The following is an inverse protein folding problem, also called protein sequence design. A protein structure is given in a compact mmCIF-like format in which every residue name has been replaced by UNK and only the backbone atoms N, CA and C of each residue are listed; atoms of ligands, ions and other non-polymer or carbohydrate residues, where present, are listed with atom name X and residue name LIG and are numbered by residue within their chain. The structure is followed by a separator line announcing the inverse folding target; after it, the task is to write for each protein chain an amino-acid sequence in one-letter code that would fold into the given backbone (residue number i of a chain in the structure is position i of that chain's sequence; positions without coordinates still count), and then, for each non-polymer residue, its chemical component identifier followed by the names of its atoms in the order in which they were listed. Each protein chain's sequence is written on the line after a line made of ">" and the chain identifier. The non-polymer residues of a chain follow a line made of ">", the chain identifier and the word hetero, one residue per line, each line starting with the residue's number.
data_IF_066240844066
#
_entry.id   IF_066240844066
#
_cell.length_a   1.000
_cell.length_b   1.000
_cell.length_c   1.000
_cell.angle_alpha   90.00
_cell.angle_beta   90.00
_cell.angle_gamma   90.00
#
_symmetry.space_group_name_H-M   'P 1'
#
loop_
_entity.id
_entity.type
_entity.pdbx_description
1 polymer ?
#
# COMPACT_ATOMS: atom_id res chain seq x y z
N UNK A 1 12.09 9.85 1.02
CA UNK A 1 12.46 11.14 0.49
C UNK A 1 13.67 10.90 -0.82
N UNK A 2 15.26 10.52 -0.77
CA UNK A 2 15.88 10.44 -1.69
C UNK A 2 15.49 9.89 -2.85
N UNK A 3 14.54 8.94 -2.82
CA UNK A 3 13.90 8.09 -4.55
C UNK A 3 13.17 9.19 -5.17
N UNK A 4 12.23 9.91 -3.99
CA UNK A 4 11.15 11.02 -4.70
C UNK A 4 12.27 11.94 -5.47
N UNK A 5 13.77 12.76 -4.19
CA UNK A 5 14.55 13.90 -5.41
C UNK A 5 14.89 13.39 -6.63
N UNK A 6 15.46 12.07 -6.64
CA UNK A 6 16.12 11.48 -8.00
C UNK A 6 15.20 11.13 -8.73
N UNK A 7 13.94 10.39 -8.66
CA UNK A 7 12.48 10.62 -9.91
C UNK A 7 12.89 12.65 -10.00
N UNK A 8 12.65 13.61 -9.15
CA UNK A 8 12.11 14.74 -9.57
C UNK A 8 13.42 15.06 -10.32
N UNK A 9 14.57 14.51 -10.02
CA UNK A 9 15.65 14.72 -10.98
C UNK A 9 15.50 14.71 -12.31
N UNK A 10 15.22 13.23 -12.78
CA UNK A 10 14.93 12.62 -13.98
C UNK A 10 13.63 13.75 -14.48
N UNK A 11 12.71 14.03 -13.45
CA UNK A 11 11.31 14.49 -14.66
C UNK A 11 11.58 15.50 -14.63
N UNK A 12 12.30 16.76 -14.13
CA UNK A 12 12.76 17.80 -14.32
C UNK A 12 14.15 17.97 -14.31
N UNK A 13 14.86 17.92 -15.34
CA UNK A 13 16.11 18.73 -15.83
C UNK A 13 15.88 19.83 -15.54
N UNK A 14 17.06 20.91 -15.18
CA UNK A 14 17.38 22.28 -15.21
C UNK A 14 17.82 22.46 -16.44
N UNK A 15 16.81 23.17 -17.19
CA UNK A 15 16.86 23.74 -18.63
C UNK A 15 16.38 25.23 -18.25
N UNK A 16 17.11 26.10 -19.74
CA UNK A 16 16.80 27.54 -20.02
C UNK A 16 16.90 28.06 -18.62
N UNK A 17 15.59 28.63 -18.27
CA UNK A 17 15.99 29.83 -16.83
C UNK A 17 16.00 29.05 -15.56
N UNK A 18 15.72 27.58 -15.48
CA UNK A 18 15.88 26.74 -14.41
C UNK A 18 17.62 26.68 -14.39
N UNK A 19 18.10 26.66 -15.16
CA UNK A 19 19.85 26.79 -14.49
C UNK A 19 20.30 27.67 -14.28
N UNK A 20 20.58 26.64 -12.49
CA UNK A 20 20.96 27.73 -11.68
C UNK A 20 23.16 27.87 -11.35
N UNK A 21 22.80 26.31 -11.89
CA UNK A 21 24.31 26.02 -12.09
C UNK A 21 25.49 25.36 -13.04
N UNK A 22 26.19 25.91 -13.83
CA UNK A 22 26.40 25.10 -14.99
C UNK A 22 27.22 23.61 -14.90
N UNK A 23 27.67 22.72 -13.77
CA UNK A 23 27.80 22.35 -13.48
C UNK A 23 27.20 21.40 -12.90
N UNK A 24 25.70 21.02 -13.47
CA UNK A 24 24.77 20.12 -12.50
C UNK A 24 23.39 20.63 -13.59
N UNK A 25 22.71 19.25 -14.00
CA UNK A 25 21.26 19.59 -14.53
C UNK A 25 20.22 19.42 -13.54
N UNK A 26 20.22 19.59 -11.90
CA UNK A 26 19.96 18.80 -11.08
C UNK A 26 19.12 20.66 -10.92
N UNK A 27 17.66 20.36 -10.38
CA UNK A 27 17.37 21.49 -9.69
C UNK A 27 16.40 21.14 -8.37
N UNK A 28 16.50 22.79 -7.78
CA UNK A 28 15.23 21.81 -6.60
C UNK A 28 13.97 21.78 -6.72
N UNK A 29 13.59 21.10 -6.33
CA UNK A 29 12.23 20.36 -6.25
C UNK A 29 11.49 20.33 -4.53
N UNK A 30 10.31 21.21 -4.59
CA UNK A 30 10.19 21.20 -2.97
C UNK A 30 9.14 19.48 -2.77
N UNK A 31 9.45 18.69 -1.62
CA UNK A 31 9.04 17.60 -1.06
C UNK A 31 8.27 18.02 0.21
N UNK A 32 6.65 17.62 0.56
CA UNK A 32 6.01 17.49 1.27
C UNK A 32 5.72 16.32 2.02
N UNK A 33 6.04 16.46 3.81
CA UNK A 33 6.25 15.17 4.40
C UNK A 33 5.51 15.73 5.29
N UNK A 34 4.65 14.54 6.30
CA UNK A 34 3.91 14.75 7.45
C UNK A 34 4.84 14.78 8.95
N UNK A 35 6.41 14.93 8.67
CA UNK A 35 7.16 15.16 9.72
C UNK A 35 7.51 13.47 10.57
N UNK A 36 8.69 14.27 11.02
CA UNK A 36 9.11 12.41 11.67
C UNK A 36 8.22 12.69 13.11
N UNK A 37 7.58 11.21 13.76
CA UNK A 37 7.00 11.17 14.85
C UNK A 37 5.40 11.36 15.05
N UNK A 38 5.15 11.76 13.48
CA UNK A 38 3.23 12.01 13.23
C UNK A 38 2.87 10.44 12.11
N UNK A 39 1.82 9.88 13.28
CA UNK A 39 1.43 9.25 12.04
C UNK A 39 0.63 9.38 10.77
N UNK A 40 1.33 8.58 9.88
CA UNK A 40 0.78 9.24 8.13
C UNK A 40 0.22 7.85 7.90
N UNK A 41 -1.66 8.38 7.73
CA UNK A 41 -2.27 7.08 6.85
C UNK A 41 -2.17 7.02 5.79
N UNK A 42 -1.66 8.16 5.10
CA UNK A 42 -1.51 8.19 3.29
C UNK A 42 -0.40 7.65 2.69
N UNK A 43 0.68 7.79 3.78
CA UNK A 43 1.67 6.91 2.82
C UNK A 43 2.76 6.53 3.56
N UNK A 44 2.42 6.34 4.57
CA UNK A 44 2.87 5.45 5.52
C UNK A 44 1.18 4.22 6.87
N UNK A 45 0.61 3.76 6.03
CA UNK A 45 -0.41 3.19 6.18
C UNK A 45 -0.10 2.10 7.17
N UNK A 46 0.71 0.99 7.00
CA UNK A 46 1.13 0.03 7.93
C UNK A 46 1.63 0.57 9.00
N UNK A 47 2.15 1.54 8.96
CA UNK A 47 2.51 2.05 10.54
C UNK A 47 1.25 2.53 11.52
N UNK A 48 0.37 3.21 11.00
CA UNK A 48 -0.89 3.51 11.75
C UNK A 48 -1.20 2.26 12.94
N UNK A 49 -1.61 2.86 13.54
CA UNK A 49 -1.85 2.41 14.84
C UNK A 49 -3.48 1.48 14.72
N UNK A 50 -4.19 0.31 14.50
CA UNK A 50 -5.33 -0.04 14.23
C UNK A 50 -5.92 -1.33 14.76
N UNK A 51 -6.30 -1.08 16.21
CA UNK A 51 -6.52 -2.74 16.91
C UNK A 51 -7.87 -3.73 16.07
N UNK A 52 -8.95 -3.29 15.56
CA UNK A 52 -9.39 -4.17 15.07
C UNK A 52 -9.28 -4.31 13.39
N UNK A 53 -8.36 -3.97 12.80
CA UNK A 53 -7.38 -4.75 12.07
C UNK A 53 -6.86 -5.37 12.17
N UNK A 54 -5.57 -5.43 13.37
CA UNK A 54 -4.80 -6.22 13.66
C UNK A 54 -5.32 -7.57 14.51
N UNK A 55 -6.53 -7.38 15.41
CA UNK A 55 -7.20 -8.57 15.69
C UNK A 55 -7.51 -9.60 14.71
N UNK A 56 -8.10 -9.02 12.75
CA UNK A 56 -8.32 -9.72 12.08
C UNK A 56 -7.38 -10.22 11.65
N UNK A 57 -5.89 -9.55 11.62
CA UNK A 57 -4.68 -9.80 10.79
C UNK A 57 -3.80 -10.82 11.24
N UNK A 58 -4.21 -10.76 12.60
CA UNK A 58 -3.14 -11.77 13.44
C UNK A 58 -4.22 -13.29 13.32
N UNK A 59 -5.67 -13.10 13.88
CA UNK A 59 -6.51 -14.47 13.52
C UNK A 59 -5.94 -15.13 12.24
N UNK A 60 -6.19 -14.48 10.97
CA UNK A 60 -5.59 -14.67 9.93
C UNK A 60 -4.54 -15.32 9.15
N UNK A 61 -3.43 -14.18 9.73
CA UNK A 61 -2.05 -14.97 9.69
C UNK A 61 -1.68 -16.08 10.73
N UNK A 62 -1.96 -16.18 12.04
CA UNK A 62 -1.96 -17.27 12.40
C UNK A 62 -2.69 -18.73 12.01
N UNK A 63 -3.79 -18.49 11.34
CA UNK A 63 -3.90 -19.86 10.08
C UNK A 63 -3.62 -19.87 9.25
N UNK A 64 -2.78 -19.21 8.50
CA UNK A 64 -1.71 -19.50 7.78
C UNK A 64 -0.58 -20.07 7.97
N UNK A 65 -0.20 -19.41 8.97
CA UNK A 65 1.32 -19.93 9.74
C UNK A 65 1.17 -21.41 10.67
N UNK A 66 0.01 -21.95 10.80
CA UNK A 66 -0.20 -23.63 11.20
C UNK A 66 -0.19 -23.65 9.77
N UNK A 67 -0.46 -23.56 8.92
CA UNK A 67 -0.69 -24.46 7.89
C UNK A 67 0.42 -24.50 7.24
N UNK A 68 1.64 -23.59 6.89
CA UNK A 68 2.67 -23.07 6.39
C UNK A 68 3.92 -23.70 7.19
N UNK A 69 3.96 -23.71 8.49
CA UNK A 69 4.66 -24.23 9.45
C UNK A 69 4.38 -25.98 9.35
N UNK A 70 3.08 -26.72 8.91
CA UNK A 70 3.01 -27.78 8.98
C UNK A 70 3.38 -28.08 7.65
N UNK A 71 3.72 -27.67 6.48
CA UNK A 71 3.77 -27.79 5.38
C UNK A 71 5.04 -27.63 5.03
N UNK A 72 5.88 -26.78 5.88
CA UNK A 72 7.30 -26.66 5.45
C UNK A 72 8.45 -27.32 6.75
N UNK A 73 7.73 -27.63 7.29
CA UNK A 73 8.29 -28.13 9.03
C UNK A 73 9.87 -28.47 9.13
N UNK A 74 10.29 -29.87 8.05
CA UNK A 74 11.33 -30.05 7.60
C UNK A 74 12.45 -28.99 6.96
N UNK A 75 11.52 -27.97 6.21
CA UNK A 75 12.75 -27.48 5.55
C UNK A 75 13.36 -26.28 6.57
N UNK A 76 12.20 -25.45 7.48
CA UNK A 76 12.83 -24.88 8.94
C UNK A 76 13.58 -25.03 9.63
N UNK A 77 13.09 -26.66 10.12
CA UNK A 77 14.41 -27.36 10.80
C UNK A 77 15.71 -27.56 10.25
N UNK A 78 15.31 -27.89 8.98
CA UNK A 78 17.13 -27.51 7.81
C UNK A 78 17.60 -25.96 8.25
N UNK A 79 16.57 -25.41 7.54
CA UNK A 79 16.97 -23.80 8.04
C UNK A 79 17.65 -23.43 9.15
N UNK A 80 16.73 -24.34 10.10
CA UNK A 80 17.49 -23.51 11.71
C UNK A 80 18.62 -23.84 11.94
N UNK A 81 18.82 -24.96 11.43
CA UNK A 81 20.43 -25.83 11.52
C UNK A 81 21.39 -24.93 11.20
N UNK A 82 20.82 -24.80 9.44
CA UNK A 82 22.11 -23.74 8.89
C UNK A 82 21.99 -22.12 9.81
N UNK A 83 21.17 -21.39 9.93
CA UNK A 83 21.31 -20.07 10.28
C UNK A 83 21.53 -19.81 11.45
N UNK A 84 21.59 -21.08 12.48
CA UNK A 84 21.62 -20.72 13.49
C UNK A 84 20.03 -19.83 14.37
N UNK A 85 19.10 -19.55 13.27
CA UNK A 85 17.59 -18.90 13.81
C UNK A 85 16.90 -19.96 14.01
N UNK A 86 15.46 -20.08 14.67
CA UNK A 86 14.83 -20.75 15.28
C UNK A 86 13.53 -20.40 13.83
N UNK A 87 13.61 -21.22 13.09
CA UNK A 87 12.63 -20.92 11.35
C UNK A 87 11.55 -21.45 11.98
N UNK A 88 10.56 -20.39 11.79
CA UNK A 88 9.16 -20.49 11.45
C UNK A 88 8.33 -19.82 10.02
N UNK A 89 7.19 -19.81 9.62
CA UNK A 89 6.27 -19.20 8.78
C UNK A 89 6.54 -17.69 9.95
N UNK A 90 6.22 -17.38 11.17
CA UNK A 90 6.06 -16.37 11.47
C UNK A 90 7.78 -15.48 10.80
N UNK A 91 8.87 -15.75 10.77
CA UNK A 91 10.06 -15.44 10.70
C UNK A 91 10.92 -15.59 9.77
N UNK A 92 10.55 -16.86 9.00
CA UNK A 92 11.76 -17.18 7.27
C UNK A 92 11.15 -15.55 6.95
N UNK A 93 10.18 -14.66 6.90
CA UNK A 93 10.86 -14.01 6.03
C UNK A 93 11.60 -12.80 6.27
N UNK A 94 12.69 -13.05 7.34
CA UNK A 94 14.09 -12.38 7.46
C UNK A 94 15.08 -12.98 6.83
N UNK A 95 14.97 -14.09 6.84
CA UNK A 95 16.34 -14.78 5.32
C UNK A 95 15.98 -13.93 4.04
N UNK A 96 14.47 -13.58 3.79
CA UNK A 96 14.66 -12.87 2.33
C UNK A 96 15.59 -12.09 2.30
N UNK A 97 16.06 -11.20 3.14
CA UNK A 97 16.93 -9.60 3.41
C UNK A 97 18.58 -10.17 2.52
N UNK A 98 18.22 -11.95 2.39
CA UNK A 98 19.82 -12.01 1.91
C UNK A 98 19.26 -11.79 -0.22
N UNK A 99 18.11 -11.68 -0.44
CA UNK A 99 18.09 -11.41 -1.92
C UNK A 99 19.22 -10.23 -2.05
N UNK A 100 18.80 -9.15 -0.91
CA UNK A 100 18.83 -7.96 -1.12
C UNK A 100 20.76 -8.19 -1.74
N UNK A 101 21.77 -8.71 -0.54
CA UNK A 101 22.84 -8.83 -0.78
C UNK A 101 23.13 -9.69 -1.34
N UNK A 102 22.88 -10.61 -2.38
CA UNK A 102 22.76 -11.49 -3.64
C UNK A 102 22.76 -9.99 -4.90
N UNK A 103 21.98 -8.97 -4.67
CA UNK A 103 21.91 -8.10 -6.14
C UNK A 103 23.23 -7.39 -5.60
N UNK A 104 23.23 -7.20 -4.58
CA UNK A 104 24.96 -5.87 -4.45
C UNK A 104 25.85 -7.08 -4.52
N UNK A 105 25.61 -8.27 -4.98
CA UNK A 105 27.48 -9.39 -5.24
C UNK A 105 28.20 -9.29 -3.88
N UNK A 106 27.18 -9.29 -3.10
CA UNK A 106 28.15 -9.75 -1.68
C UNK A 106 28.30 -11.19 -1.27
N UNK A 107 29.48 -11.82 -0.86
CA UNK A 107 29.58 -13.06 -0.68
C UNK A 107 28.35 -13.65 0.22
N UNK A 108 28.00 -14.95 -0.07
CA UNK A 108 26.64 -15.85 0.80
C UNK A 108 27.00 -17.02 0.51
N UNK A 109 26.89 -17.80 2.36
CA UNK A 109 27.03 -18.96 3.00
C UNK A 109 26.21 -20.09 1.85
N UNK A 110 26.64 -21.25 1.68
CA UNK A 110 26.26 -22.37 0.82
C UNK A 110 25.18 -22.56 0.36
N UNK A 111 24.13 -22.60 1.92
CA UNK A 111 22.89 -22.76 1.87
C UNK A 111 21.89 -22.41 1.27
N UNK A 112 22.62 -20.77 0.61
CA UNK A 112 21.74 -20.14 0.01
C UNK A 112 21.34 -20.19 -1.29
N UNK A 113 22.57 -21.41 -1.45
CA UNK A 113 22.41 -21.86 -3.73
C UNK A 113 21.87 -23.33 -3.33
N UNK A 114 21.48 -24.12 -2.15
CA UNK A 114 21.17 -24.98 -2.11
C UNK A 114 19.27 -25.53 -2.92
N UNK A 115 19.21 -26.66 -2.96
CA UNK A 115 17.61 -27.24 -3.08
C UNK A 115 17.34 -27.70 -2.06
N UNK A 116 15.75 -27.22 -1.93
CA UNK A 116 15.12 -28.54 -1.33
C UNK A 116 13.57 -29.13 -1.75
N UNK A 117 13.98 -30.37 -1.56
CA UNK A 117 12.88 -31.15 -3.04
C UNK A 117 12.92 -31.02 -4.20
N UNK A 118 13.83 -30.25 -4.25
CA UNK A 118 14.02 -30.17 -5.89
C UNK A 118 13.66 -28.58 -6.30
N UNK A 119 13.27 -27.43 -5.80
CA UNK A 119 13.08 -26.42 -5.36
C UNK A 119 14.12 -25.41 -4.61
N UNK A 120 14.78 -24.45 -5.43
CA UNK A 120 15.91 -23.88 -5.25
C UNK A 120 15.23 -23.06 -3.52
N UNK A 121 16.28 -23.38 -2.70
CA UNK A 121 15.97 -22.83 -0.98
C UNK A 121 15.39 -21.39 -1.07
N UNK A 122 16.03 -20.27 -2.24
CA UNK A 122 15.14 -19.00 -2.43
C UNK A 122 14.23 -18.75 -2.63
N UNK A 123 13.38 -19.30 -3.41
CA UNK A 123 12.34 -19.67 -4.03
C UNK A 123 11.62 -19.58 -3.29
N UNK A 124 11.66 -20.85 -2.59
CA UNK A 124 10.61 -21.01 -1.16
C UNK A 124 10.72 -20.18 -0.26
N UNK A 125 11.68 -19.43 0.18
CA UNK A 125 11.74 -18.43 0.89
C UNK A 125 10.86 -17.30 0.44
N UNK A 126 11.33 -16.78 -1.12
CA UNK A 126 10.53 -15.47 -1.58
C UNK A 126 8.90 -16.15 -1.84
N UNK A 127 8.58 -16.92 -1.88
CA UNK A 127 7.30 -17.22 -2.36
C UNK A 127 6.62 -17.32 -0.41
N UNK A 128 7.26 -17.23 0.77
CA UNK A 128 6.89 -17.35 2.18
C UNK A 128 6.64 -16.11 2.07
N UNK A 129 7.60 -15.28 1.94
CA UNK A 129 7.48 -13.85 2.35
C UNK A 129 6.37 -13.52 1.86
N UNK A 130 6.13 -13.83 0.24
CA UNK A 130 5.07 -13.02 -0.29
C UNK A 130 3.92 -13.26 -0.14
N UNK A 131 3.56 -14.95 0.38
CA UNK A 131 2.42 -15.36 1.25
C UNK A 131 2.06 -14.44 2.61
N UNK A 132 3.07 -14.37 3.36
CA UNK A 132 3.25 -13.84 4.63
C UNK A 132 2.68 -12.17 4.18
N UNK A 133 3.37 -11.45 3.53
CA UNK A 133 3.01 -10.15 2.91
C UNK A 133 1.74 -9.75 2.20
N UNK A 134 1.29 -10.80 1.52
CA UNK A 134 -0.19 -10.44 0.87
C UNK A 134 -1.11 -11.20 2.37
N UNK A 135 -1.12 -11.44 3.47
CA UNK A 135 -1.88 -12.05 4.03
C UNK A 135 -2.00 -10.54 5.12
N UNK A 136 -1.53 -9.22 4.71
CA UNK A 136 -1.45 -7.97 5.35
C UNK A 136 -2.71 -7.51 4.63
N UNK A 137 -3.48 -7.87 3.51
CA UNK A 137 -4.14 -7.13 2.82
C UNK A 137 -5.26 -7.93 2.05
N UNK A 138 -5.08 -9.05 1.95
CA UNK A 138 -5.68 -9.40 1.18
C UNK A 138 -7.24 -10.51 1.57
N UNK A 139 -8.25 -9.35 2.02
CA UNK A 139 -9.66 -9.22 2.22
C UNK A 139 -10.22 -7.75 1.99
N UNK A 140 -11.74 -7.35 1.85
CA UNK A 140 -11.90 -6.18 1.41
C UNK A 140 -11.97 -5.90 2.89
N UNK A 141 -12.01 -5.89 3.85
CA UNK A 141 -12.17 -5.19 5.59
C UNK A 141 -10.42 -5.04 6.08
N UNK A 142 -9.30 -5.83 5.23
CA UNK A 142 -7.84 -5.45 5.87
C UNK A 142 -7.27 -4.13 4.61
N UNK A 143 -8.04 -4.58 3.22
CA UNK A 143 -7.82 -3.47 2.43
C UNK A 143 -8.41 -2.17 2.55
N UNK A 144 -9.22 -2.04 2.95
CA UNK A 144 -10.14 -0.83 3.47
C UNK A 144 -9.10 -0.19 4.37
N UNK A 145 -9.09 -1.17 5.59
CA UNK A 145 -8.05 -0.41 6.71
C UNK A 145 -6.96 0.47 6.36
N UNK A 146 -5.92 -0.04 5.52
CA UNK A 146 -4.71 0.21 5.03
C UNK A 146 -4.85 0.81 3.43
N UNK A 147 -5.67 1.07 2.79
CA UNK A 147 -5.63 1.44 1.15
C UNK A 147 -6.33 2.59 1.21
N UNK A 148 -7.45 2.57 2.13
CA UNK A 148 -8.82 3.43 1.89
C UNK A 148 -8.47 4.89 1.68
N UNK A 149 -7.96 4.98 2.74
CA UNK A 149 -6.91 6.68 2.92
C UNK A 149 -7.01 7.30 1.82
N UNK A 150 -5.73 6.24 1.05
CA UNK A 150 -5.07 6.93 0.26
C UNK A 150 -5.72 6.75 -0.97
N UNK A 151 -6.63 5.71 -1.00
CA UNK A 151 -7.67 5.73 -2.24
C UNK A 151 -8.33 7.09 -2.09
N UNK A 152 -8.98 7.21 -0.93
CA UNK A 152 -9.90 8.43 -0.58
C UNK A 152 -9.56 9.80 -1.40
N UNK A 153 -7.71 10.19 -1.25
CA UNK A 153 -7.41 11.28 -1.69
C UNK A 153 -7.28 11.24 -3.59
N UNK A 154 -6.76 9.40 -4.20
CA UNK A 154 -6.85 10.13 -5.38
C UNK A 154 -8.56 9.96 -5.64
N UNK A 155 -9.65 9.25 -5.31
CA UNK A 155 -10.93 9.65 -6.12
C UNK A 155 -11.26 10.74 -5.86
N UNK A 156 -11.13 12.03 -4.36
CA UNK A 156 -11.40 12.97 -4.80
C UNK A 156 -10.34 14.17 -5.36
N UNK A 157 -9.32 13.76 -6.16
CA UNK A 157 -8.89 14.43 -7.59
C UNK A 157 -9.52 14.14 -8.20
N UNK A 158 -9.83 12.93 -8.41
CA UNK A 158 -10.29 13.04 -9.80
C UNK A 158 -11.63 13.23 -10.01
N UNK A 159 -12.69 13.64 -8.62
CA UNK A 159 -14.38 14.23 -8.62
C UNK A 159 -13.15 15.96 -8.62
N UNK A 160 -12.29 16.20 -8.28
CA UNK A 160 -11.80 17.79 -9.28
C UNK A 160 -11.61 18.04 -9.93
N UNK A 161 -11.40 17.00 -10.67
CA UNK A 161 -10.92 17.37 -11.82
C UNK A 161 -12.28 17.05 -13.47
N UNK A 162 -13.11 16.73 -12.60
CA UNK A 162 -14.77 16.38 -13.07
C UNK A 162 -15.20 17.61 -13.48
N UNK A 163 -15.26 18.38 -11.91
CA UNK A 163 -15.81 19.97 -11.75
C UNK A 163 -15.03 20.95 -12.07
N UNK A 164 -13.94 20.86 -12.82
CA UNK A 164 -13.08 21.61 -13.51
C UNK A 164 -12.43 22.34 -12.45
N UNK A 165 -12.01 21.71 -11.43
CA UNK A 165 -11.34 22.93 -10.28
C UNK A 165 -9.95 23.24 -10.90
N UNK A 166 -9.37 23.81 -10.16
CA UNK A 166 -7.88 23.98 -10.76
C UNK A 166 -6.92 23.52 -9.94
N UNK A 167 -6.84 21.88 -10.66
CA UNK A 167 -5.93 21.14 -9.90
C UNK A 167 -4.40 21.27 -10.30
N UNK A 168 -3.16 20.33 -9.57
CA UNK A 168 -2.19 19.87 -10.32
C UNK A 168 -2.60 19.24 -11.11
N UNK A 169 -1.34 19.27 -12.53
CA UNK A 169 -1.14 18.20 -13.08
C UNK A 169 -1.23 17.06 -13.10
N UNK A 170 0.02 16.33 -12.19
CA UNK A 170 0.54 15.38 -11.50
C UNK A 170 0.42 15.37 -9.87
N UNK A 171 0.51 14.37 -9.36
CA UNK A 171 0.33 14.49 -7.69
C UNK A 171 1.46 13.54 -7.62
N UNK A 172 2.52 13.29 -7.47
CA UNK A 172 3.36 11.96 -6.88
C UNK A 172 3.76 11.56 -5.79
N UNK A 173 3.28 10.69 -5.55
CA UNK A 173 3.85 10.02 -3.59
C UNK A 173 4.98 8.90 -3.45
N UNK A 174 5.94 9.41 -3.15
CA UNK A 174 6.71 8.49 -2.51
C UNK A 174 6.34 8.18 -1.47
N UNK A 175 6.48 6.48 -1.55
CA UNK A 175 6.29 5.71 -0.59
C UNK A 175 6.83 4.29 -0.19
N UNK A 176 6.35 3.20 0.47
CA UNK A 176 6.30 1.80 1.06
C UNK A 176 5.99 0.97 -0.33
N UNK A 177 6.46 -0.15 -0.33
CA UNK A 177 5.98 -1.75 -0.80
C UNK A 177 4.21 -1.71 -0.03
N UNK A 178 3.94 -1.55 0.99
CA UNK A 178 2.91 -1.93 1.98
C UNK A 178 1.64 -0.61 1.19
N UNK A 179 2.42 0.44 0.95
CA UNK A 179 1.08 1.45 0.26
C UNK A 179 0.61 1.30 -0.77
N UNK A 180 1.60 1.02 -2.07
CA UNK A 180 1.45 0.29 -3.31
C UNK A 180 0.17 -1.00 -3.12
N UNK A 181 0.54 -2.09 -2.59
CA UNK A 181 0.04 -3.06 -2.00
C UNK A 181 -1.24 -2.99 -1.77
N UNK A 182 -1.13 -1.90 -0.56
CA UNK A 182 -2.38 -2.41 0.15
C UNK A 182 -3.63 -1.21 -0.65
N UNK A 183 -3.00 -0.30 -1.47
CA UNK A 183 -4.07 0.41 -2.64
C UNK A 183 -4.42 -0.42 -3.64
N UNK A 184 -3.39 -1.07 -4.55
CA UNK A 184 -3.97 -1.98 -5.13
C UNK A 184 -4.84 -3.30 -4.86
N UNK A 185 -4.51 -3.55 -3.38
CA UNK A 185 -5.99 -4.53 -2.93
C UNK A 185 -7.15 -3.78 -2.46
N UNK A 186 -6.82 -2.67 -1.92
CA UNK A 186 -8.60 -1.89 -1.88
C UNK A 186 -8.85 -1.51 -3.05
N UNK A 187 -8.23 -1.47 -4.17
CA UNK A 187 -8.82 -1.30 -5.80
C UNK A 187 -9.15 -2.94 -6.25
N UNK A 188 -8.57 -3.32 -5.72
CA UNK A 188 -9.20 -5.27 -6.41
C UNK A 188 -8.19 -5.41 -7.73
N UNK A 189 -7.10 -4.33 -7.41
CA UNK A 189 -6.36 -5.03 -9.16
C UNK A 189 -4.77 -5.41 -9.05
N UNK A 190 -4.73 -6.01 -7.59
CA UNK A 190 -3.25 -6.76 -7.23
C UNK A 190 -2.82 -7.81 -8.24
N UNK A 191 -2.01 -8.61 -8.26
CA UNK A 191 -1.20 -9.54 -8.57
C UNK A 191 -0.95 -10.09 -7.56
N UNK A 192 -0.97 -10.36 -6.59
CA UNK A 192 -0.88 -10.99 -5.65
C UNK A 192 0.61 -10.99 -5.44
N UNK A 193 1.73 -10.03 -5.98
CA UNK A 193 3.04 -10.40 -6.10
C UNK A 193 3.81 -9.15 -4.89
N UNK A 194 5.08 -9.22 -4.32
CA UNK A 194 5.90 -8.38 -4.21
C UNK A 194 6.12 -6.90 -4.83
N UNK A 195 5.43 -5.74 -4.30
CA UNK A 195 6.36 -4.71 -5.16
C UNK A 195 7.53 -4.51 -5.19
N UNK A 196 8.21 -4.47 -6.56
CA UNK A 196 9.60 -4.68 -6.56
C UNK A 196 10.20 -2.68 -6.28
N UNK A 197 11.45 -3.06 -6.39
CA UNK A 197 11.92 -1.32 -6.16
C UNK A 197 11.69 -0.56 -7.25
N UNK A 198 11.27 0.94 -7.22
CA UNK A 198 11.16 1.59 -7.92
C UNK A 198 9.36 0.89 -8.63
N UNK A 199 9.15 0.00 -8.04
CA UNK A 199 7.13 -0.26 -8.84
C UNK A 199 6.63 1.12 -8.65
N UNK A 200 5.76 1.00 -9.27
CA UNK A 200 5.05 2.65 -9.70
C UNK A 200 3.85 1.78 -9.90
N UNK A 201 2.84 2.31 -9.65
CA UNK A 201 0.64 2.40 -9.78
C UNK A 201 0.69 3.69 -9.71
N UNK A 202 0.30 3.67 -10.49
CA UNK A 202 -0.25 5.38 -11.34
C UNK A 202 -2.04 5.07 -11.66
N UNK A 203 -2.31 6.56 -11.79
CA UNK A 203 -3.37 6.39 -12.83
C UNK A 203 -3.55 7.41 -13.54
N UNK A 204 -4.59 7.69 -14.60
CA UNK A 204 -4.90 8.79 -15.34
C UNK A 204 -6.25 9.06 -15.63
N UNK A 205 -6.16 10.22 -15.52
CA UNK A 205 -7.74 10.75 -16.23
C UNK A 205 -7.34 11.57 -17.45
N UNK A 206 -7.67 10.50 -18.53
CA UNK A 206 -8.52 10.98 -19.85
C UNK A 206 -9.84 11.61 -20.50
N UNK A 207 -9.49 12.82 -21.07
CA UNK A 207 -10.86 13.26 -21.69
C UNK A 207 -10.69 13.07 -23.23
N UNK A 208 -11.77 12.63 -23.54
CA UNK A 208 -12.16 12.40 -25.17
C UNK A 208 -12.52 13.45 -25.78
N UNK A 209 -12.32 13.34 -27.24
CA UNK A 209 -12.86 14.18 -28.09
C UNK A 209 -14.50 14.53 -27.88
N UNK A 210 -15.31 13.61 -27.44
CA UNK A 210 -16.76 13.91 -26.95
C UNK A 210 -16.86 14.26 -25.38
N UNK A 211 -15.06 15.18 -24.64
CA UNK A 211 -15.45 15.51 -23.35
C UNK A 211 -15.67 15.00 -22.49
N UNK A 212 -15.70 13.54 -22.57
CA UNK A 212 -16.53 12.34 -21.87
C UNK A 212 -14.82 12.15 -20.78
N UNK A 213 -15.35 11.71 -19.62
CA UNK A 213 -13.77 11.40 -18.77
C UNK A 213 -13.74 10.13 -18.39
N UNK A 214 -12.57 9.34 -18.48
CA UNK A 214 -11.93 8.28 -18.19
C UNK A 214 -10.94 7.95 -16.89
N UNK A 215 -10.72 7.40 -16.62
CA UNK A 215 -9.63 6.60 -15.96
C UNK A 215 -8.67 5.60 -16.60
N UNK A 216 -7.51 5.35 -16.51
CA UNK A 216 -6.78 4.50 -17.11
C UNK A 216 -5.82 4.46 -15.37
N UNK A 217 -5.70 2.76 -15.32
CA UNK A 217 -4.78 2.44 -14.44
C UNK A 217 -3.63 1.99 -14.90
N UNK A 218 -2.62 1.86 -14.61
CA UNK A 218 -0.85 1.57 -14.96
C UNK A 218 -0.03 1.33 -13.67
N UNK A 219 0.34 -0.16 -13.99
CA UNK A 219 1.55 -0.63 -12.79
C UNK A 219 2.64 -0.57 -13.92
N UNK A 220 3.62 -0.61 -13.61
CA UNK A 220 5.08 -0.15 -13.83
C UNK A 220 5.94 -0.99 -12.99
N UNK A 221 6.18 -2.39 -13.00
CA UNK A 221 7.14 -3.23 -12.14
C UNK A 221 8.00 -3.89 -12.55
N UNK A 222 8.44 -3.45 -13.59
CA UNK A 222 9.90 -3.51 -14.31
C UNK A 222 10.74 -2.40 -15.34
N UNK A 223 11.88 -2.54 -14.93
CA UNK A 223 12.53 -1.37 -15.46
C UNK A 223 12.13 -1.06 -17.41
N UNK A 224 12.53 -2.66 -18.42
CA UNK A 224 12.15 -2.44 -19.44
C UNK A 224 10.72 -2.57 -19.67
N UNK A 225 10.22 -2.51 -20.84
CA UNK A 225 8.80 -2.73 -21.57
C UNK A 225 7.88 -1.65 -21.27
N UNK A 226 6.45 -1.51 -21.22
CA UNK A 226 5.57 -0.96 -21.00
C UNK A 226 4.57 -1.23 -20.11
N UNK A 227 4.52 0.20 -19.41
CA UNK A 227 3.52 -0.39 -17.95
C UNK A 227 2.45 -1.25 -18.05
N UNK A 228 2.20 -2.24 -16.94
CA UNK A 228 0.74 -3.00 -17.43
C UNK A 228 -0.48 -1.75 -17.07
N UNK A 229 -1.47 -2.65 -18.30
CA UNK A 229 -2.71 -1.96 -17.85
C UNK A 229 -3.52 -2.87 -17.10
N UNK A 230 -3.97 -1.96 -16.17
CA UNK A 230 -5.15 -2.82 -15.13
C UNK A 230 -6.60 -2.38 -15.09
N UNK A 231 -7.01 -2.92 -14.78
CA UNK A 231 -8.74 -2.89 -14.91
C UNK A 231 -9.55 -3.15 -13.96
N UNK A 232 -10.53 -2.54 -13.21
CA UNK A 232 -11.52 -2.86 -12.18
C UNK A 232 -12.26 -3.88 -12.71
N UNK A 233 -12.65 -4.58 -12.23
CA UNK A 233 -13.88 -5.68 -12.21
C UNK A 233 -14.96 -4.90 -12.40
N UNK A 234 -15.61 -5.60 -13.33
CA UNK A 234 -16.59 -5.05 -13.61
C UNK A 234 -16.55 -3.21 -14.77
N UNK A 235 -15.34 -3.18 -14.97
CA UNK A 235 -15.20 -1.81 -15.69
C UNK A 235 -14.24 -1.83 -17.06
N UNK A 236 -14.34 -1.22 -18.02
CA UNK A 236 -13.62 -1.16 -19.43
C UNK A 236 -11.98 -0.62 -18.79
N UNK A 237 -10.94 -0.60 -19.72
CA UNK A 237 -9.76 0.00 -19.19
C UNK A 237 -9.49 1.26 -19.11
N UNK A 238 -10.94 1.92 -19.99
CA UNK A 238 -10.99 3.01 -20.48
C UNK A 238 -12.23 3.23 -19.33
N UNK A 239 -12.31 3.52 -17.92
CA UNK A 239 -13.45 3.44 -17.19
C UNK A 239 -13.67 4.42 -17.20
N UNK A 240 -15.07 4.71 -17.35
CA UNK A 240 -15.78 5.98 -17.12
C UNK A 240 -15.51 6.70 -15.34
N UNK A 241 -15.71 7.66 -15.42
CA UNK A 241 -15.23 8.48 -14.23
C UNK A 241 -16.60 7.78 -13.14
N UNK A 242 -17.68 8.01 -13.12
CA UNK A 242 -18.49 7.94 -12.59
C UNK A 242 -18.59 6.38 -12.20
N UNK A 243 -18.51 5.37 -13.31
CA UNK A 243 -18.28 3.95 -12.24
C UNK A 243 -16.79 3.78 -11.93
N UNK A 244 -16.05 4.62 -12.35
CA UNK A 244 -14.77 4.25 -11.14
C UNK A 244 -15.04 4.58 -9.98
N UNK A 245 -15.24 6.05 -9.39
CA UNK A 245 -15.56 6.41 -8.21
C UNK A 245 -16.59 5.40 -7.69
N UNK A 246 -18.07 5.07 -8.45
CA UNK A 246 -18.98 4.30 -7.66
C UNK A 246 -18.54 2.66 -6.93
N UNK A 247 -17.47 2.25 -8.30
CA UNK A 247 -17.21 0.99 -7.76
C UNK A 247 -16.10 0.61 -6.89
N UNK A 248 -15.39 1.88 -6.52
CA UNK A 248 -14.63 1.89 -5.08
C UNK A 248 -14.91 2.75 -4.04
N UNK A 249 -16.10 3.54 -4.31
CA UNK A 249 -16.51 4.10 -3.45
C UNK A 249 -17.10 2.87 -1.54
N UNK A 250 -17.01 1.48 -1.72
CA UNK A 250 -17.07 0.84 -0.26
C UNK A 250 -15.76 0.60 0.39
N UNK A 251 -14.62 0.73 -0.56
CA UNK A 251 -12.97 0.71 0.01
C UNK A 251 -13.01 2.09 0.24
N UNK A 252 -13.13 3.39 0.36
CA UNK A 252 -13.43 5.04 0.68
C UNK A 252 -12.95 4.95 2.07
N UNK A 253 -12.44 5.99 2.45
CA UNK A 253 -11.95 6.45 4.11
C UNK A 253 -11.80 8.11 3.81
N UNK A 254 -13.02 8.17 3.67
CA UNK A 254 -12.95 9.66 3.46
C UNK A 254 -12.23 10.90 4.79
N UNK A 255 -11.99 10.47 5.83
CA UNK A 255 -10.95 11.14 6.85
C UNK A 255 -10.48 10.42 7.87
N UNK A 256 -9.60 11.06 8.29
CA UNK A 256 -9.28 10.19 9.70
C UNK A 256 -10.18 10.03 10.93
N UNK A 257 -10.75 10.60 11.25
CA UNK A 257 -11.65 10.52 11.97
C UNK A 257 -12.78 9.16 11.91
N UNK A 258 -12.91 8.75 10.48
CA UNK A 258 -13.22 7.77 9.77
C UNK A 258 -12.73 6.96 10.14
N UNK A 259 -11.30 7.11 9.69
CA UNK A 259 -10.12 5.88 9.70
C UNK A 259 -9.84 5.12 11.87
N UNK A 260 -10.33 6.35 11.99
CA UNK A 260 -9.92 6.10 13.88
C UNK A 260 -11.58 5.49 14.22
N UNK A 261 -12.19 5.69 14.15
CA UNK A 261 -13.20 5.04 14.53
C UNK A 261 -13.49 3.40 14.10
N UNK A 262 -13.69 3.08 12.82
CA UNK A 262 -13.35 1.87 12.09
C UNK A 262 -12.07 1.43 12.44
N UNK A 263 -11.09 1.68 12.73
CA UNK A 263 -10.28 1.30 13.64
C UNK A 263 -10.14 0.78 15.51
N UNK A 264 -11.02 1.56 15.96
CA UNK A 264 -11.37 1.26 17.49
C UNK A 264 -12.42 0.20 17.71
N UNK A 265 -11.94 -0.57 18.58
CA UNK A 265 -12.88 -1.68 18.57
C UNK A 265 -14.06 -1.46 19.15
N UNK A 266 -15.25 -1.62 19.06
CA UNK A 266 -16.56 -1.89 18.86
C UNK A 266 -16.59 -2.09 20.86
N UNK A 267 -16.33 -1.18 21.75
CA UNK A 267 -16.02 -1.62 22.85
C UNK A 267 -17.65 -1.33 23.34
N UNK A 268 -18.41 -2.74 23.68
CA UNK A 268 -19.75 -2.52 24.51
C UNK A 268 -19.66 -1.92 25.78
N UNK A 269 -19.58 -0.43 25.31
CA UNK A 269 -20.63 0.49 25.88
C UNK A 269 -21.41 0.92 25.42
N UNK A 270 -22.39 -0.04 26.04
CA UNK A 270 -23.90 0.64 25.58
C UNK A 270 -24.23 2.50 26.00
N UNK A 271 -24.12 2.95 25.24
CA UNK A 271 -24.42 4.05 25.42
C UNK A 271 -26.07 4.30 26.23
N UNK A 272 -25.97 4.21 27.36
CA UNK A 272 -26.70 5.16 28.12
C UNK A 272 -26.63 6.51 27.75
N UNK A 273 -27.60 6.57 27.25
CA UNK A 273 -28.42 7.97 27.10
C UNK A 273 -28.80 8.38 28.41
N UNK A 274 -28.13 9.23 29.13
CA UNK A 274 -29.12 9.77 29.73
C UNK A 274 -29.86 11.03 29.73
N UNK A 275 -30.93 10.94 29.00
CA UNK A 275 -31.79 11.61 29.08
C UNK A 275 -32.36 12.50 30.21
N UNK A 276 -31.32 13.49 30.61
CA UNK A 276 -31.64 14.76 31.59
C UNK A 276 -33.39 15.01 31.13
N UNK A 277 -34.51 15.28 31.95
CA UNK A 277 -35.82 15.62 31.59
C UNK A 277 -35.42 17.29 32.28
N UNK A 278 -35.31 18.20 32.26
CA UNK A 278 -35.14 19.39 32.85
C UNK A 278 -36.70 19.74 33.18
N UNK A 279 -37.29 19.19 34.25
CA UNK A 279 -38.84 19.71 34.51
C UNK A 279 -38.29 21.23 35.10
N UNK A 280 -38.60 22.34 34.22
CA UNK A 280 -38.56 23.41 34.67
C UNK A 280 -40.37 24.09 35.85
N UNK A 281 -40.45 23.81 36.72
CA UNK A 281 -41.59 23.83 37.22
C UNK A 281 -41.67 25.07 37.47
N UNK A 282 -42.87 25.93 36.53
CA UNK A 282 -42.62 27.78 36.60
C UNK A 282 -43.33 28.13 38.39
N UNK A 283 -43.23 28.54 39.11
CA UNK A 283 -44.30 28.80 39.98
C UNK A 283 -44.68 30.06 39.69
N UNK A 284 -46.32 29.94 39.25
CA UNK A 284 -46.98 31.27 39.24
C UNK A 284 -47.25 32.10 40.77
N UNK A 285 -47.31 33.21 40.72
CA UNK A 285 -47.68 33.77 41.52
C UNK A 285 -49.07 33.44 43.05
#
# INVERSE_FOLDING_TARGET
>A
METGQAVMAGLFPAEGNRVWNASTEWQPTPMHTNGKGREDPLLKPTGVFCPNYEAIRKRDFHRLEMRMDKKYGGLFDWLSAETGMNVSFANVKKLYDVDKEIMHSLPQPDWVYTSWEGEKVLNLIRELKRLSRMEDFNSFKKARFRGGYLLNDWLTRIEEVEVRKKTPKAVLYSSHDGTVASLMHAMGVTDNQLVPFAGCFFVEVVRDEANDLYVQMFYRNATLGDPQILRLKNCSTECPVTDFIRLLEPNRIRSEIELKTICSCASNKGLMFFIYILLVKFASF
#
